data_IF_600489541662
#
_entry.id   IF_600489541662
#
_cell.length_a   1.000
_cell.length_b   1.000
_cell.length_c   1.000
_cell.angle_alpha   90.00
_cell.angle_beta   90.00
_cell.angle_gamma   90.00
#
_symmetry.space_group_name_H-M   'P 1'
#
loop_
_entity.id
_entity.type
_entity.pdbx_description
1 polymer ?
#
# COMPACT_ATOMS: atom_id res chain seq x y z
N UNK A 1 20.65 10.60 -3.86
CA UNK A 1 20.11 11.91 -3.11
C UNK A 1 19.59 13.11 -4.13
N UNK A 2 20.56 12.84 -5.65
CA UNK A 2 20.16 14.13 -6.28
C UNK A 2 19.05 13.52 -7.59
N UNK A 3 19.18 12.04 -7.83
CA UNK A 3 17.65 11.55 -8.14
C UNK A 3 16.66 11.25 -7.45
N UNK A 4 16.13 10.79 -6.18
CA UNK A 4 15.44 11.54 -5.35
C UNK A 4 14.85 12.44 -5.07
N UNK A 5 15.51 13.81 -5.27
CA UNK A 5 15.10 14.94 -5.53
C UNK A 5 14.35 15.68 -6.61
N UNK A 6 14.77 14.92 -7.72
CA UNK A 6 14.51 14.98 -9.12
C UNK A 6 13.24 14.33 -8.95
N UNK A 7 12.93 13.02 -9.05
CA UNK A 7 12.15 12.63 -8.66
C UNK A 7 10.68 13.02 -7.57
N UNK A 8 11.09 13.54 -6.79
CA UNK A 8 10.23 14.69 -6.00
C UNK A 8 9.35 15.56 -6.67
N UNK A 9 10.71 16.32 -7.26
CA UNK A 9 10.21 17.55 -8.06
C UNK A 9 9.15 17.31 -8.92
N UNK A 10 9.10 15.94 -10.17
CA UNK A 10 8.42 15.59 -11.07
C UNK A 10 7.91 14.82 -10.61
N UNK A 11 7.16 13.78 -9.74
CA UNK A 11 5.91 13.63 -8.79
C UNK A 11 5.42 14.91 -8.42
N UNK A 12 4.64 15.76 -8.97
CA UNK A 12 3.78 16.61 -8.50
C UNK A 12 2.98 15.85 -7.46
N UNK A 13 2.50 16.46 -6.19
CA UNK A 13 1.49 15.55 -5.35
C UNK A 13 0.21 15.73 -6.35
N UNK A 14 -0.27 14.03 -6.50
CA UNK A 14 -1.69 13.72 -7.36
C UNK A 14 -2.38 14.98 -7.07
N UNK A 15 -2.68 15.08 -8.19
CA UNK A 15 -4.60 16.28 -7.59
C UNK A 15 -5.40 15.77 -6.72
N UNK A 16 -5.62 15.69 -5.78
CA UNK A 16 -6.32 15.18 -4.33
C UNK A 16 -7.80 15.19 -5.32
N UNK A 17 -8.34 15.52 -5.99
CA UNK A 17 -8.83 15.43 -7.45
C UNK A 17 -9.44 13.90 -7.81
N UNK A 18 -8.25 13.14 -7.41
CA UNK A 18 -7.89 11.65 -7.90
C UNK A 18 -8.93 10.81 -7.24
N UNK A 19 -8.77 11.16 -5.71
CA UNK A 19 -9.38 10.51 -4.55
C UNK A 19 -11.06 10.58 -4.47
N UNK A 20 -11.67 11.34 -5.00
CA UNK A 20 -13.07 11.61 -5.19
C UNK A 20 -13.12 12.22 -3.99
N UNK A 21 -14.33 11.77 -3.30
CA UNK A 21 -15.75 12.34 -2.32
C UNK A 21 -15.01 11.88 -1.06
N UNK A 22 -13.64 10.97 -1.32
CA UNK A 22 -13.43 10.10 0.19
C UNK A 22 -12.83 10.93 1.44
N UNK A 23 -13.67 10.37 2.40
CA UNK A 23 -12.83 11.49 3.35
C UNK A 23 -11.37 11.43 3.78
N UNK A 24 -10.88 11.90 4.25
CA UNK A 24 -8.90 12.61 4.44
C UNK A 24 -9.01 11.31 5.29
N UNK A 25 -9.82 10.50 6.07
CA UNK A 25 -9.23 9.31 6.60
C UNK A 25 -9.15 8.21 5.71
N UNK A 26 -9.97 8.01 4.74
CA UNK A 26 -9.98 7.33 4.01
C UNK A 26 -8.53 7.47 2.42
N UNK A 27 -8.60 8.69 2.30
CA UNK A 27 -6.59 9.16 1.99
C UNK A 27 -6.06 8.76 2.54
N UNK A 28 -5.59 9.05 3.70
CA UNK A 28 -4.71 8.31 4.06
C UNK A 28 -4.44 6.92 4.58
N UNK A 29 -5.76 6.40 4.61
CA UNK A 29 -5.67 4.43 4.57
C UNK A 29 -5.19 3.99 3.47
N UNK A 30 -5.59 4.52 2.57
CA UNK A 30 -5.13 4.54 1.18
C UNK A 30 -3.54 4.58 1.09
N UNK A 31 -3.12 5.86 1.30
CA UNK A 31 -1.82 6.35 0.96
C UNK A 31 -1.05 5.46 1.51
N UNK A 32 -1.36 4.67 2.73
CA UNK A 32 -0.13 3.98 4.25
C UNK A 32 -0.30 2.44 3.57
N UNK A 33 -1.75 1.66 3.66
CA UNK A 33 -2.29 0.57 3.76
C UNK A 33 -2.72 0.08 1.96
N UNK A 34 -2.25 0.56 1.10
CA UNK A 34 -3.11 0.10 -0.25
C UNK A 34 -2.06 0.50 -1.38
N UNK A 35 -1.97 1.98 -1.56
CA UNK A 35 -1.44 2.77 -2.76
C UNK A 35 0.58 2.49 -2.30
N UNK A 36 0.70 3.11 -1.28
CA UNK A 36 2.25 2.77 -0.54
C UNK A 36 2.71 1.30 -0.95
N UNK A 37 2.16 0.29 -0.28
CA UNK A 37 2.37 -0.99 -0.46
C UNK A 37 2.99 -1.41 -1.88
N UNK A 38 1.91 -1.14 -2.61
CA UNK A 38 1.95 -1.59 -4.03
C UNK A 38 2.67 -0.56 -4.49
N UNK A 39 3.02 0.09 -4.74
CA UNK A 39 3.96 1.11 -5.29
C UNK A 39 5.31 0.65 -5.17
N UNK A 40 5.34 0.37 -3.00
CA UNK A 40 6.85 -0.23 -2.72
C UNK A 40 7.12 -1.79 -3.72
N UNK A 41 5.86 -2.29 -3.64
CA UNK A 41 6.21 -3.76 -4.43
C UNK A 41 6.66 -3.77 -5.98
N UNK A 42 6.60 -2.56 -6.78
CA UNK A 42 6.68 -2.59 -8.48
C UNK A 42 8.03 -1.95 -8.25
N UNK A 43 8.30 -0.59 -7.45
CA UNK A 43 9.78 0.02 -7.57
C UNK A 43 10.70 -0.39 -6.39
N UNK A 44 10.08 -1.06 -5.43
CA UNK A 44 11.27 -1.06 -4.01
C UNK A 44 11.98 0.01 -3.63
N UNK A 45 12.80 -0.13 -2.67
CA UNK A 45 13.75 0.82 -2.01
C UNK A 45 13.35 1.97 -1.39
N UNK A 46 12.01 1.80 -1.10
CA UNK A 46 11.22 3.25 0.15
C UNK A 46 10.60 4.38 -1.26
N UNK A 47 10.17 3.74 -2.17
CA UNK A 47 9.81 5.01 -3.40
C UNK A 47 8.33 4.68 -2.73
N UNK A 48 7.43 3.89 -2.80
CA UNK A 48 6.22 3.60 -1.66
C UNK A 48 6.07 4.48 -0.77
N UNK A 49 7.09 4.66 0.22
CA UNK A 49 6.92 5.32 1.39
C UNK A 49 7.33 6.97 0.90
N UNK A 50 7.75 6.94 0.36
CA UNK A 50 8.47 8.43 -0.17
C UNK A 50 6.55 9.34 -1.33
N UNK A 51 6.20 8.19 -2.17
CA UNK A 51 4.93 8.67 -2.44
C UNK A 51 3.71 8.95 -1.49
N UNK A 52 3.93 7.82 -0.34
CA UNK A 52 3.07 7.99 0.87
C UNK A 52 2.78 8.92 1.12
N UNK A 53 4.23 9.39 1.70
CA UNK A 53 4.41 10.89 2.84
C UNK A 53 3.97 12.06 1.57
N UNK A 54 3.85 11.81 0.34
CA UNK A 54 3.05 12.74 -0.71
C UNK A 54 1.70 12.99 -0.50
N UNK A 55 1.20 12.04 -0.64
CA UNK A 55 -0.28 11.95 -0.75
C UNK A 55 -0.86 12.48 0.84
N UNK A 56 0.17 12.09 2.07
CA UNK A 56 0.00 12.14 3.33
C UNK A 56 -0.32 14.12 3.69
N UNK A 57 1.04 14.68 3.39
CA UNK A 57 0.95 16.08 3.49
C UNK A 57 0.29 16.31 2.66
N UNK A 58 -0.12 15.97 1.73
CA UNK A 58 -1.65 16.85 0.47
C UNK A 58 -2.68 17.07 1.15
N UNK A 59 -2.93 15.83 1.71
CA UNK A 59 -4.56 15.82 3.03
C UNK A 59 -4.00 16.51 4.42
N UNK A 60 -2.87 17.18 4.12
CA UNK A 60 -3.16 18.12 5.15
C UNK A 60 -2.68 17.79 7.03
N UNK A 61 -1.92 16.44 6.47
CA UNK A 61 -0.69 16.05 7.44
C UNK A 61 0.22 16.58 7.99
N UNK A 62 0.96 16.61 8.94
CA UNK A 62 1.92 17.36 8.74
C UNK A 62 2.91 16.57 9.64
N UNK A 63 4.36 17.06 10.14
CA UNK A 63 5.32 16.82 11.36
C UNK A 63 5.60 15.27 11.89
N UNK A 64 5.23 14.41 13.03
CA UNK A 64 5.69 13.22 13.10
C UNK A 64 4.91 12.16 12.83
N UNK A 65 3.31 12.83 12.64
CA UNK A 65 1.84 11.40 12.32
C UNK A 65 2.37 11.35 10.93
N UNK A 66 2.72 12.34 9.73
CA UNK A 66 2.98 12.01 8.83
C UNK A 66 3.80 11.02 8.20
N UNK A 67 5.16 11.37 9.42
CA UNK A 67 6.28 10.37 9.21
C UNK A 67 5.79 8.72 9.61
N UNK A 68 4.89 8.89 10.76
CA UNK A 68 4.55 7.92 11.07
C UNK A 68 3.81 6.42 10.15
N UNK A 69 2.95 7.94 9.64
CA UNK A 69 1.96 7.00 8.75
C UNK A 69 2.61 6.86 7.43
N UNK A 70 3.59 7.54 6.86
CA UNK A 70 4.17 7.46 5.50
C UNK A 70 5.08 6.19 5.88
N UNK A 71 5.70 5.63 7.11
CA UNK A 71 6.69 4.59 6.81
C UNK A 71 5.82 3.00 7.00
N UNK A 72 4.55 3.03 6.79
CA UNK A 72 3.46 1.50 6.86
C UNK A 72 3.83 1.10 5.60
N UNK A 73 4.24 1.74 4.83
CA UNK A 73 4.30 0.78 3.61
C UNK A 73 5.71 0.10 3.48
N UNK A 74 6.52 0.21 4.43
CA UNK A 74 7.67 -0.14 4.70
C UNK A 74 7.54 -1.95 5.05
N UNK A 75 6.47 -2.26 5.60
CA UNK A 75 6.06 -3.74 5.92
C UNK A 75 6.25 -4.66 5.16
N UNK A 76 6.20 -4.04 3.68
CA UNK A 76 5.85 -5.00 2.20
C UNK A 76 7.25 -4.83 1.77
N UNK A 77 8.07 -4.66 2.20
CA UNK A 77 9.31 -4.28 1.40
C UNK A 77 9.98 -5.53 1.57
N UNK A 78 9.77 -6.85 1.68
CA UNK A 78 10.30 -8.29 1.55
C UNK A 78 10.15 -8.65 -0.09
N UNK A 79 8.78 -8.02 -0.38
CA UNK A 79 8.73 -8.32 -2.06
C UNK A 79 8.84 -6.27 -2.70
N UNK A 80 9.58 -5.67 -2.08
CA UNK A 80 9.59 -4.56 -2.38
C UNK A 80 11.02 -4.62 -4.24
N UNK A 81 10.45 -4.21 -5.41
CA UNK A 81 10.88 -4.78 -6.45
C UNK A 81 11.27 -6.21 -7.04
N UNK A 82 10.11 -6.34 -6.48
CA UNK A 82 9.94 -8.11 -6.56
C UNK A 82 11.15 -8.93 -5.87
N UNK A 83 11.37 -8.22 -4.83
CA UNK A 83 11.60 -8.90 -3.76
C UNK A 83 13.43 -9.62 -3.67
N UNK A 84 14.32 -8.09 -3.90
CA UNK A 84 15.68 -9.10 -4.26
C UNK A 84 16.72 -8.44 -2.62
N UNK A 85 15.82 -8.22 -1.98
CA UNK A 85 16.38 -8.06 -0.03
C UNK A 85 15.79 -9.77 0.32
N UNK A 86 14.63 -10.42 -0.12
CA UNK A 86 14.55 -11.46 0.37
C UNK A 86 15.42 -12.54 -0.62
N UNK A 87 15.41 -12.44 -1.52
CA UNK A 87 16.47 -13.61 -2.48
C UNK A 87 18.09 -13.48 -1.67
N UNK A 88 18.62 -12.05 -1.67
CA UNK A 88 20.08 -12.11 -0.47
C UNK A 88 19.59 -13.06 0.60
N UNK A 89 18.56 -12.31 1.41
CA UNK A 89 18.36 -13.20 2.97
C UNK A 89 17.96 -14.94 2.94
N UNK A 90 17.57 -14.86 1.66
CA UNK A 90 17.14 -16.37 1.92
C UNK A 90 18.63 -17.08 1.67
N UNK A 91 19.61 -16.27 0.64
CA UNK A 91 21.18 -16.85 0.36
C UNK A 91 22.08 -17.23 1.33
N UNK A 92 21.67 -16.43 1.68
CA UNK A 92 22.62 -15.97 3.62
C UNK A 92 22.12 -16.78 4.53
N UNK A 93 21.19 -17.49 4.57
CA UNK A 93 20.59 -17.84 5.45
C UNK A 93 20.43 -19.89 5.29
N UNK A 94 20.58 -20.04 4.13
CA UNK A 94 20.80 -21.27 3.40
C UNK A 94 19.40 -21.86 3.03
N UNK A 95 18.33 -21.10 2.60
CA UNK A 95 16.90 -21.38 2.57
C UNK A 95 16.80 -21.54 1.18
N UNK A 96 15.47 -21.96 0.86
CA UNK A 96 14.47 -21.63 -0.45
C UNK A 96 13.83 -20.09 0.10
N UNK A 97 13.73 -19.44 -1.43
CA UNK A 97 12.97 -18.42 -1.02
C UNK A 97 12.15 -17.73 -1.03
N UNK A 98 11.37 -18.91 -1.82
CA UNK A 98 9.57 -19.55 -1.55
C UNK A 98 9.87 -19.79 0.11
N UNK A 99 10.37 -20.57 0.69
CA UNK A 99 9.94 -20.97 1.87
C UNK A 99 10.14 -19.65 2.92
N UNK A 100 11.49 -19.10 2.80
CA UNK A 100 11.40 -17.86 3.52
C UNK A 100 10.47 -16.77 3.24
N UNK A 101 10.57 -16.10 2.26
CA UNK A 101 9.11 -15.25 1.60
C UNK A 101 7.24 -15.64 2.44
N UNK A 102 7.51 -16.71 2.32
CA UNK A 102 6.08 -17.69 2.60
C UNK A 102 6.08 -17.65 4.44
N UNK A 103 7.23 -17.67 4.85
CA UNK A 103 6.83 -17.82 6.59
C UNK A 103 7.12 -15.54 6.78
N UNK A 104 7.75 -15.07 5.92
CA UNK A 104 7.47 -13.76 6.16
C UNK A 104 6.13 -13.21 6.04
N UNK A 105 5.71 -13.54 4.49
CA UNK A 105 4.20 -13.15 4.48
C UNK A 105 2.85 -13.31 6.07
N UNK A 106 3.41 -14.67 6.37
CA UNK A 106 2.81 -14.38 8.07
C UNK A 106 2.92 -13.40 9.01
N UNK A 107 3.99 -13.28 9.01
CA UNK A 107 4.75 -12.05 9.55
C UNK A 107 4.26 -9.65 9.73
N UNK A 108 4.31 -10.27 8.09
CA UNK A 108 3.81 -9.11 7.47
C UNK A 108 1.98 -9.03 7.57
N UNK A 109 1.80 -9.94 7.21
CA UNK A 109 -0.09 -10.13 7.40
C UNK A 109 -0.31 -9.66 8.63
N UNK A 110 0.49 -10.36 10.02
CA UNK A 110 0.11 -10.08 11.43
C UNK A 110 0.67 -8.56 11.76
N UNK A 111 1.62 -8.38 11.15
CA UNK A 111 2.27 -6.48 11.27
C UNK A 111 1.18 -5.51 10.40
N UNK A 112 0.51 -5.98 9.32
CA UNK A 112 -0.05 -5.04 8.86
C UNK A 112 -1.29 -4.77 9.95
N UNK A 113 -2.05 -5.72 10.61
CA UNK A 113 -3.29 -5.94 11.43
C UNK A 113 -2.69 -5.01 12.39
N UNK A 114 -1.91 -5.58 13.51
CA UNK A 114 -1.22 -4.98 14.97
C UNK A 114 -1.08 -3.48 14.62
N UNK A 115 -0.62 -2.41 13.58
CA UNK A 115 -0.61 -1.39 13.30
C UNK A 115 -1.48 -0.67 12.83
N UNK A 116 -2.61 -1.49 13.36
CA UNK A 116 -4.48 -0.28 12.46
C UNK A 116 -4.79 0.39 13.54
N UNK A 117 -4.57 0.30 14.64
CA UNK A 117 -4.78 0.68 15.85
C UNK A 117 -4.02 1.84 16.39
N UNK A 118 -2.75 2.10 15.95
CA UNK A 118 -1.45 2.99 15.93
C UNK A 118 -1.79 3.91 14.87
N UNK A 119 -1.96 2.99 13.73
CA UNK A 119 -2.45 4.02 12.48
C UNK A 119 -3.52 5.12 13.07
N UNK A 120 -4.71 4.41 13.58
CA UNK A 120 -5.52 5.28 13.56
C UNK A 120 -5.60 6.29 14.55
N UNK A 121 -4.41 5.99 15.65
CA UNK A 121 -4.29 6.82 16.75
C UNK A 121 -3.37 8.12 15.97
N UNK A 122 -2.70 7.98 14.67
CA UNK A 122 -1.62 8.99 14.31
C UNK A 122 -2.43 9.52 13.29
N UNK A 123 -3.80 9.05 12.92
CA UNK A 123 -4.60 9.69 12.42
C UNK A 123 -5.37 10.94 13.29
N UNK A 124 -6.00 10.62 14.52
CA UNK A 124 -6.15 10.85 15.63
C UNK A 124 -5.39 12.43 15.79
N UNK A 125 -4.26 12.02 15.81
CA UNK A 125 -2.95 13.31 16.54
C UNK A 125 -3.29 14.13 14.74
N UNK A 126 -3.16 13.70 13.79
CA UNK A 126 -2.88 14.38 12.52
C UNK A 126 -4.25 15.43 12.28
N UNK A 127 -5.27 15.27 13.44
CA UNK A 127 -6.40 15.75 13.23
C UNK A 127 -7.48 15.34 12.31
N UNK A 128 -7.19 14.44 11.80
CA UNK A 128 -8.13 13.07 11.35
C UNK A 128 -8.49 12.12 11.81
N UNK A 129 -9.75 12.09 12.77
CA UNK A 129 -9.91 10.80 13.62
C UNK A 129 -10.66 10.00 12.81
N UNK A 130 -10.39 8.65 13.07
CA UNK A 130 -11.13 7.49 12.08
C UNK A 130 -12.44 7.24 13.01
N UNK A 131 -13.83 7.29 12.30
CA UNK A 131 -14.97 6.77 13.08
C UNK A 131 -15.14 4.97 13.18
N UNK A 132 -15.66 4.79 13.99
CA UNK A 132 -15.54 3.02 13.85
C UNK A 132 -16.07 2.31 12.74
N UNK A 133 -17.10 2.69 12.00
CA UNK A 133 -17.69 2.29 10.75
C UNK A 133 -16.35 2.37 9.91
N UNK A 134 -15.68 3.23 9.78
CA UNK A 134 -14.33 3.44 8.77
C UNK A 134 -13.14 1.93 9.62
N UNK A 135 -13.09 2.28 10.62
CA UNK A 135 -11.89 1.02 11.18
C UNK A 135 -12.21 -0.59 10.51
N UNK A 136 -13.66 -0.70 11.10
CA UNK A 136 -14.02 -1.79 10.46
C UNK A 136 -13.85 -2.17 9.24
N UNK A 137 -13.84 -1.01 8.48
CA UNK A 137 -13.67 -1.45 6.50
C UNK A 137 -12.73 -1.65 6.40
N UNK A 138 -12.17 -0.80 7.01
CA UNK A 138 -9.94 -0.40 6.71
C UNK A 138 -9.74 -2.15 7.42
N UNK A 139 -10.19 -2.30 8.36
CA UNK A 139 -9.83 -3.65 8.88
C UNK A 139 -9.46 -4.70 7.72
N UNK A 140 -11.21 -4.96 7.18
CA UNK A 140 -11.12 -6.09 6.33
C UNK A 140 -10.83 -5.51 5.18
N UNK A 141 -10.13 -4.41 4.46
CA UNK A 141 -9.30 -4.08 3.50
C UNK A 141 -7.81 -5.42 3.54
N UNK A 142 -7.30 -4.79 5.12
CA UNK A 142 -5.95 -5.08 5.37
C UNK A 142 -5.81 -6.85 5.71
N UNK A 143 -6.93 -7.27 5.99
CA UNK A 143 -7.20 -8.54 6.57
C UNK A 143 -6.83 -8.96 5.11
N UNK A 144 -8.10 -8.39 4.20
CA UNK A 144 -7.78 -9.23 2.62
C UNK A 144 -6.92 -9.24 2.28
N UNK A 145 -5.62 -7.73 2.10
CA UNK A 145 -4.35 -7.95 1.76
C UNK A 145 -3.91 -9.10 2.41
N UNK A 146 -3.54 -9.26 3.81
CA UNK A 146 -2.50 -10.49 4.58
C UNK A 146 -3.40 -11.71 4.24
N UNK A 147 -3.97 -11.94 4.36
CA UNK A 147 -4.86 -13.19 3.49
C UNK A 147 -4.77 -13.37 1.85
N UNK A 148 -4.43 -12.21 1.46
CA UNK A 148 -4.20 -13.16 -0.45
C UNK A 148 -2.57 -12.95 -0.64
N UNK A 149 -1.92 -11.90 0.69
CA UNK A 149 -0.48 -12.11 0.98
C UNK A 149 -0.13 -13.67 0.85
N UNK A 150 -0.57 -14.07 2.42
CA UNK A 150 -0.09 -15.67 2.86
C UNK A 150 -0.92 -16.71 1.66
N UNK A 151 -1.99 -16.50 1.08
CA UNK A 151 -2.87 -17.22 0.24
C UNK A 151 -1.80 -17.26 -1.03
N UNK A 152 -1.44 -16.32 -2.06
CA UNK A 152 -1.12 -16.27 -2.80
C UNK A 152 0.91 -17.37 -2.98
N UNK A 153 0.88 -17.34 -0.96
CA UNK A 153 2.48 -18.34 -1.72
C UNK A 153 2.18 -19.75 -2.05
N UNK A 154 0.88 -20.42 -2.03
CA UNK A 154 0.46 -21.84 -2.24
C UNK A 154 0.30 -21.53 -3.73
N UNK A 155 0.39 -20.50 -4.45
CA UNK A 155 -0.11 -20.50 -6.25
C UNK A 155 0.84 -19.55 -7.02
N UNK A 156 1.36 -18.93 -6.53
CA UNK A 156 2.34 -18.04 -7.45
C UNK A 156 3.49 -18.18 -6.86
N UNK A 157 4.77 -17.95 -7.78
CA UNK A 157 5.97 -17.22 -7.67
C UNK A 157 6.01 -15.94 -6.26
N UNK A 158 7.21 -16.56 -5.39
CA UNK A 158 6.80 -15.17 -4.02
C UNK A 158 7.46 -14.02 -4.83
N UNK A 159 8.24 -13.94 -5.96
CA UNK A 159 8.46 -12.60 -5.87
C UNK A 159 7.34 -11.72 -6.62
N UNK A 160 6.04 -12.27 -6.61
CA UNK A 160 4.59 -11.78 -7.49
C UNK A 160 4.00 -11.88 -6.57
N UNK A 161 4.16 -12.18 -5.45
CA UNK A 161 2.78 -12.51 -4.53
C UNK A 161 2.61 -11.22 -3.68
N UNK A 162 3.84 -10.00 -2.98
CA UNK A 162 3.27 -8.98 -2.47
C UNK A 162 2.63 -7.73 -3.75
N UNK A 163 2.82 -7.77 -4.91
CA UNK A 163 2.40 -7.57 -5.97
C UNK A 163 1.06 -7.79 -6.60
N UNK A 164 0.91 -9.34 -6.44
CA UNK A 164 -0.57 -9.17 -6.66
C UNK A 164 -1.89 -9.46 -5.48
N UNK A 165 -1.18 -9.29 -4.32
CA UNK A 165 -1.96 -9.21 -3.10
C UNK A 165 -2.19 -8.06 -2.53
N UNK A 166 -1.46 -6.56 -3.19
CA UNK A 166 -1.70 -5.43 -3.00
C UNK A 166 -2.00 -4.96 -3.92
N UNK A 167 -2.06 -5.39 -5.28
CA UNK A 167 -2.49 -4.39 -6.48
C UNK A 167 -4.18 -5.00 -6.54
N UNK A 168 -4.07 -6.44 -6.32
CA UNK A 168 -5.58 -6.50 -6.15
C UNK A 168 -6.54 -6.01 -5.43
N UNK A 169 -6.05 -5.87 -4.10
CA UNK A 169 -7.02 -5.16 -2.89
C UNK A 169 -6.70 -3.77 -3.85
N UNK A 170 -5.71 -3.29 -4.28
CA UNK A 170 -6.20 -1.78 -4.17
C UNK A 170 -7.29 -1.64 -5.48
N UNK A 171 -6.87 -1.79 -6.69
CA UNK A 171 -8.13 -2.44 -7.35
C UNK A 171 -9.76 -2.44 -7.10
N UNK A 172 -9.96 -3.64 -6.18
CA UNK A 172 -10.79 -3.63 -5.57
C UNK A 172 -11.92 -3.00 -4.70
N UNK A 173 -10.51 -1.54 -4.06
CA UNK A 173 -10.84 -0.85 -3.34
C UNK A 173 -10.91 0.35 -4.08
N UNK A 174 -10.73 0.99 -5.20
CA UNK A 174 -10.84 1.60 -5.97
C UNK A 174 -12.04 1.44 -6.83
N UNK A 175 -12.59 0.22 -7.55
CA UNK A 175 -13.73 -0.12 -7.76
C UNK A 175 -15.28 0.15 -7.45
N UNK A 176 -14.72 -0.11 -6.19
CA UNK A 176 -15.65 -0.03 -5.10
C UNK A 176 -15.60 1.20 -4.20
N UNK A 177 -14.66 2.39 -4.58
CA UNK A 177 -15.15 3.85 -4.17
C UNK A 177 -15.53 4.51 -5.41
N UNK A 178 -15.50 4.10 -7.05
CA UNK A 178 -15.51 4.76 -8.16
C UNK A 178 -16.25 3.55 -8.64
N UNK A 179 -17.85 3.51 -8.71
CA UNK A 179 -17.85 1.93 -9.33
C UNK A 179 -18.11 2.46 -11.01
N UNK A 180 -17.80 2.16 -11.81
CA UNK A 180 -18.19 2.82 -13.01
C UNK A 180 -19.30 3.07 -13.19
N UNK A 181 -19.63 3.91 -13.71
CA UNK A 181 -21.58 4.24 -13.91
C UNK A 181 -21.91 3.78 -15.55
N UNK A 182 -20.74 3.77 -16.27
CA UNK A 182 -21.34 2.98 -17.61
C UNK A 182 -20.74 2.15 -18.09
N UNK A 183 -21.00 1.02 -18.32
CA UNK A 183 -20.65 -0.07 -19.22
C UNK A 183 -20.00 0.37 -20.27
N UNK A 184 -20.67 1.91 -21.43
CA UNK A 184 -20.66 2.30 -22.28
C UNK A 184 -19.50 3.17 -22.64
N UNK A 185 -18.87 3.62 -20.92
CA UNK A 185 -17.69 4.57 -20.47
C UNK A 185 -16.37 3.63 -20.95
N UNK A 186 -16.34 2.21 -20.16
CA UNK A 186 -15.17 1.60 -20.00
C UNK A 186 -15.00 0.96 -21.27
N UNK A 187 -15.97 0.49 -22.35
CA UNK A 187 -15.76 0.21 -23.79
C UNK A 187 -15.27 1.19 -24.47
N UNK A 188 -15.55 2.27 -24.29
CA UNK A 188 -14.82 3.36 -25.18
C UNK A 188 -13.34 3.97 -24.55
N UNK A 189 -13.12 3.71 -23.80
CA UNK A 189 -11.74 3.75 -22.92
C UNK A 189 -10.94 2.53 -23.46
N UNK A 190 -11.23 1.17 -23.69
CA UNK A 190 -11.14 0.20 -23.87
C UNK A 190 -10.73 0.26 -25.87
N UNK A 191 -11.01 0.94 -26.48
CA UNK A 191 -11.02 1.23 -28.33
C UNK A 191 -9.83 2.16 -28.31
N UNK A 192 -9.55 2.84 -27.31
CA UNK A 192 -9.39 4.07 -27.48
C UNK A 192 -7.42 4.38 -26.76
N UNK A 193 -7.47 2.58 -26.22
CA UNK A 193 -5.99 2.70 -26.03
C UNK A 193 -5.02 1.51 -27.01
#
# INVERSE_FOLDING_TARGET
IAGGLVFHAAVAPPDNRALGTASQADTLFTAAFLLGPFTETVTGFGVGTVFAIGLIRGAGVAGVPAALIGLLPQIIIPWGGLGPGTAVGAALVLVPPQALAARTAWQAGAMLLLLLPAFWHWCRLGGHPVVPRQRARQALWVLATAALLVGLHHVAPWEVCGLLATGLVLSARLLHAHPPRDAAACRRAAIAA
#
